data_IF_850464419019
#
_entry.id   IF_850464419019
#
_cell.length_a   1.000
_cell.length_b   1.000
_cell.length_c   1.000
_cell.angle_alpha   90.00
_cell.angle_beta   90.00
_cell.angle_gamma   90.00
#
_symmetry.space_group_name_H-M   'P 1'
#
loop_
_entity.id
_entity.type
_entity.pdbx_description
1 polymer ?
#
# COMPACT_ATOMS: atom_id res chain seq x y z
N UNK A 1 -16.85 13.44 -19.20
CA UNK A 1 -15.78 15.20 -20.28
C UNK A 1 -14.89 15.28 -18.53
N UNK A 2 -14.11 14.53 -18.31
CA UNK A 2 -12.94 15.35 -16.98
C UNK A 2 -12.04 16.64 -17.36
N UNK A 3 -12.74 17.40 -16.73
CA UNK A 3 -11.81 18.42 -16.01
C UNK A 3 -10.73 18.18 -15.51
N UNK A 4 -9.68 18.18 -16.41
CA UNK A 4 -8.42 17.97 -16.10
C UNK A 4 -7.55 19.11 -15.00
N UNK A 5 -8.18 19.18 -14.19
CA UNK A 5 -7.16 21.01 -13.48
C UNK A 5 -6.41 19.96 -13.03
N UNK A 6 -5.54 20.76 -13.37
CA UNK A 6 -3.84 20.81 -12.71
C UNK A 6 -3.71 21.01 -11.63
N UNK A 7 -3.94 20.36 -10.70
CA UNK A 7 -3.38 20.67 -8.92
C UNK A 7 -1.60 20.09 -9.19
N UNK A 8 -0.63 20.89 -8.57
CA UNK A 8 0.68 20.54 -9.01
C UNK A 8 0.86 19.02 -8.00
N UNK A 9 1.72 18.68 -8.99
CA UNK A 9 1.73 17.19 -8.80
C UNK A 9 2.50 17.19 -7.45
N UNK A 10 2.28 15.85 -6.55
CA UNK A 10 3.13 15.55 -5.47
C UNK A 10 4.40 15.14 -6.05
N UNK A 11 5.28 15.74 -5.88
CA UNK A 11 6.78 15.77 -6.92
C UNK A 11 7.79 14.47 -6.79
N UNK A 12 7.17 13.72 -7.34
CA UNK A 12 7.92 12.80 -7.53
C UNK A 12 7.67 12.12 -8.92
N UNK A 13 6.58 12.71 -9.47
CA UNK A 13 6.30 12.44 -11.31
C UNK A 13 5.80 10.87 -11.12
N UNK A 14 5.60 10.09 -10.25
CA UNK A 14 5.66 8.90 -10.39
C UNK A 14 4.21 8.36 -10.18
N UNK A 15 3.48 9.71 -9.11
CA UNK A 15 1.37 9.03 -8.51
C UNK A 15 1.06 10.70 -9.38
N UNK A 16 0.14 9.87 -10.53
CA UNK A 16 -0.68 10.70 -10.62
C UNK A 16 -2.36 10.85 -9.67
N UNK A 17 -1.77 12.86 -9.24
CA UNK A 17 -3.30 12.99 -8.53
C UNK A 17 -4.68 12.75 -9.60
N UNK A 18 -5.87 12.27 -8.90
CA UNK A 18 -6.95 11.77 -9.49
C UNK A 18 -7.97 12.22 -8.28
N UNK A 19 -8.61 13.33 -8.83
CA UNK A 19 -9.86 13.99 -8.19
C UNK A 19 -11.64 13.82 -8.45
N UNK A 20 -12.02 13.07 -8.05
CA UNK A 20 -14.12 12.68 -8.42
C UNK A 20 -14.95 13.47 -7.11
N UNK A 21 -15.51 13.53 -7.45
CA UNK A 21 -16.51 14.21 -6.55
C UNK A 21 -16.76 14.06 -5.27
N UNK A 22 -16.05 12.77 -4.97
CA UNK A 22 -16.48 12.09 -3.48
C UNK A 22 -14.96 11.63 -2.82
N UNK A 23 -13.87 11.06 -3.74
CA UNK A 23 -12.67 11.06 -3.47
C UNK A 23 -11.38 11.51 -4.12
N UNK A 24 -10.45 11.98 -3.32
CA UNK A 24 -9.09 12.25 -4.13
C UNK A 24 -7.94 10.74 -3.47
N UNK A 25 -7.42 10.29 -4.76
CA UNK A 25 -6.68 9.49 -4.74
C UNK A 25 -5.11 9.81 -5.43
N UNK A 26 -4.14 8.83 -5.45
CA UNK A 26 -3.26 8.78 -5.94
C UNK A 26 -2.94 7.61 -6.49
N UNK A 27 -2.66 7.57 -8.21
CA UNK A 27 -2.37 6.68 -9.04
C UNK A 27 -1.08 6.46 -9.43
N UNK A 28 -0.44 5.02 -9.51
CA UNK A 28 0.47 4.60 -10.08
C UNK A 28 0.61 5.14 -11.70
N UNK A 29 1.80 5.77 -11.83
CA UNK A 29 2.08 5.96 -12.92
C UNK A 29 1.94 4.94 -13.94
N UNK A 30 2.84 3.97 -13.73
CA UNK A 30 3.45 2.64 -14.31
C UNK A 30 1.95 1.81 -14.28
N UNK A 31 0.81 2.21 -13.45
CA UNK A 31 -0.33 0.88 -13.56
C UNK A 31 -1.71 1.82 -14.48
N UNK A 32 -0.91 3.51 -14.60
CA UNK A 32 -2.43 4.07 -14.90
C UNK A 32 -3.10 4.13 -16.32
N UNK A 33 -2.51 3.05 -17.11
CA UNK A 33 -2.35 2.65 -18.41
C UNK A 33 -2.90 1.05 -18.57
N UNK A 34 -2.50 0.68 -17.75
CA UNK A 34 -3.06 -0.93 -17.56
C UNK A 34 -4.65 -1.38 -17.79
N UNK A 35 -4.82 -2.38 -18.66
CA UNK A 35 -6.52 -2.33 -18.67
C UNK A 35 -6.89 -3.67 -18.02
N UNK A 36 -6.05 -4.24 -16.81
CA UNK A 36 -6.49 -5.48 -15.83
C UNK A 36 -5.73 -5.23 -14.57
N UNK A 37 -5.48 -3.66 -14.01
CA UNK A 37 -4.94 -3.00 -12.91
C UNK A 37 -5.89 -2.36 -12.64
N UNK A 38 -6.33 -1.87 -11.53
CA UNK A 38 -6.72 -0.75 -10.71
C UNK A 38 -5.76 -0.63 -9.80
N UNK A 39 -5.35 0.56 -9.30
CA UNK A 39 -4.61 0.95 -8.34
C UNK A 39 -4.71 2.01 -7.65
N UNK A 40 -5.04 1.98 -6.05
CA UNK A 40 -4.61 3.71 -5.58
C UNK A 40 -4.07 3.44 -4.19
N UNK A 41 -3.44 5.10 -3.83
CA UNK A 41 -3.59 5.02 -2.72
C UNK A 41 -4.77 6.47 -2.32
N UNK A 42 -5.20 6.26 -1.30
CA UNK A 42 -6.22 7.20 -1.41
C UNK A 42 -5.57 8.24 -0.19
N UNK A 43 -5.83 9.74 -0.50
CA UNK A 43 -5.40 10.84 0.14
C UNK A 43 -6.75 11.20 1.14
N UNK A 44 -6.09 11.83 2.28
CA UNK A 44 -7.70 12.44 3.55
C UNK A 44 -8.56 13.19 2.54
N UNK A 45 -8.82 13.63 1.22
CA UNK A 45 -9.81 14.34 1.13
C UNK A 45 -11.27 13.32 0.59
N UNK A 46 -12.10 13.84 0.44
CA UNK A 46 -13.44 13.09 0.25
C UNK A 46 -13.47 13.85 -0.70
N UNK A 47 -13.27 13.93 -1.90
CA UNK A 47 -13.43 14.98 -3.22
C UNK A 47 -13.35 15.88 -3.15
N UNK A 48 -14.06 16.79 -3.79
CA UNK A 48 -14.20 18.12 -3.66
C UNK A 48 -15.09 19.15 -2.04
N UNK A 49 -15.35 17.91 -1.19
CA UNK A 49 -16.54 18.33 -0.29
C UNK A 49 -15.53 19.27 0.42
N UNK A 50 -14.11 18.87 0.83
CA UNK A 50 -13.45 19.33 2.07
C UNK A 50 -13.47 18.58 3.30
N UNK A 51 -14.27 17.53 2.90
CA UNK A 51 -14.85 16.57 4.65
C UNK A 51 -13.34 15.43 4.54
N UNK A 52 -13.20 14.92 5.47
CA UNK A 52 -12.41 13.91 5.62
C UNK A 52 -12.50 12.67 5.18
N UNK A 53 -11.78 11.91 4.48
CA UNK A 53 -12.06 10.60 3.78
C UNK A 53 -11.24 9.53 5.22
N UNK A 54 -11.68 9.20 6.01
CA UNK A 54 -11.33 8.00 6.67
C UNK A 54 -11.58 6.72 6.60
N UNK A 55 -10.97 5.99 6.61
CA UNK A 55 -11.44 4.23 6.07
C UNK A 55 -11.45 3.46 6.99
N UNK A 56 -10.76 3.31 7.82
CA UNK A 56 -10.95 2.82 9.48
C UNK A 56 -11.95 2.84 10.62
N UNK A 57 -12.82 1.83 10.72
CA UNK A 57 -13.54 1.39 11.63
C UNK A 57 -13.05 1.96 13.18
N UNK A 58 -12.28 2.08 13.30
CA UNK A 58 -11.54 2.61 14.57
C UNK A 58 -11.08 3.86 14.61
N UNK A 59 -11.26 4.37 14.04
CA UNK A 59 -11.05 6.04 13.60
C UNK A 59 -12.64 6.83 12.99
N UNK A 60 -13.68 5.80 13.41
CA UNK A 60 -15.05 6.85 12.36
C UNK A 60 -16.23 6.25 12.79
N UNK A 61 -17.06 6.30 12.88
CA UNK A 61 -18.06 5.69 12.90
C UNK A 61 -18.50 5.07 11.43
N UNK A 62 -19.22 3.90 12.07
CA UNK A 62 -18.93 2.64 10.97
C UNK A 62 -19.97 3.14 9.73
N UNK A 63 -20.87 3.49 9.51
CA UNK A 63 -21.87 3.84 8.73
C UNK A 63 -21.15 4.88 7.52
N UNK A 64 -20.62 5.48 8.52
CA UNK A 64 -19.50 7.05 7.28
C UNK A 64 -18.39 5.75 6.96
N UNK A 65 -17.67 5.04 7.89
CA UNK A 65 -16.32 4.48 6.87
C UNK A 65 -16.97 3.41 5.71
N UNK A 66 -18.35 2.73 5.83
CA UNK A 66 -18.68 2.11 5.04
C UNK A 66 -18.89 2.45 3.96
N UNK A 67 -19.49 4.23 4.02
CA UNK A 67 -19.91 4.82 2.82
C UNK A 67 -18.45 5.32 2.01
N UNK A 68 -17.10 5.82 2.91
CA UNK A 68 -16.18 6.06 2.10
C UNK A 68 -15.38 4.85 1.18
N UNK A 69 -15.24 3.62 1.93
CA UNK A 69 -14.86 2.56 1.45
C UNK A 69 -15.67 2.16 -0.02
N UNK A 70 -17.16 2.64 0.09
CA UNK A 70 -17.89 2.55 -1.74
C UNK A 70 -17.62 3.54 -1.97
N UNK A 71 -17.70 4.82 -1.88
CA UNK A 71 -17.15 6.14 -2.68
C UNK A 71 -15.79 5.61 -3.53
N UNK A 72 -14.46 4.87 -2.57
CA UNK A 72 -13.65 4.43 -3.32
C UNK A 72 -13.45 3.62 -4.37
N UNK A 73 -13.99 2.42 -3.96
CA UNK A 73 -14.84 1.78 -5.01
C UNK A 73 -14.69 1.85 -6.24
N UNK A 74 -16.27 2.81 -6.56
CA UNK A 74 -16.74 3.75 -7.00
C UNK A 74 -15.87 4.41 -8.10
N UNK A 75 -15.56 5.20 -7.52
CA UNK A 75 -13.90 6.03 -7.87
C UNK A 75 -13.09 5.26 -8.74
N UNK A 76 -13.10 4.20 -8.65
CA UNK A 76 -11.98 3.00 -9.34
C UNK A 76 -12.59 2.10 -9.96
N UNK A 77 -14.00 2.13 -10.22
CA UNK A 77 -14.64 1.19 -11.09
C UNK A 77 -14.69 0.17 -10.62
N UNK A 78 -14.85 -0.28 -9.31
CA UNK A 78 -14.55 -1.44 -8.70
C UNK A 78 -16.06 -1.77 -8.00
N UNK A 79 -17.18 -1.04 -8.04
CA UNK A 79 -18.18 -1.02 -7.27
C UNK A 79 -19.18 -2.88 -7.32
N UNK A 80 -18.47 -3.11 -7.92
CA UNK A 80 -18.87 -4.81 -8.01
C UNK A 80 -17.77 -5.94 -7.77
N UNK A 81 -16.98 -5.15 -6.88
CA UNK A 81 -15.68 -6.47 -6.84
C UNK A 81 -16.09 -6.39 -4.96
N UNK A 82 -15.45 -7.31 -4.21
CA UNK A 82 -15.25 -7.04 -2.92
C UNK A 82 -14.35 -7.12 -2.69
N UNK A 83 -14.46 -5.76 -1.13
CA UNK A 83 -13.09 -5.12 -0.87
C UNK A 83 -12.63 -6.01 0.36
N UNK A 84 -11.62 -7.05 0.18
CA UNK A 84 -10.93 -7.55 1.38
C UNK A 84 -9.99 -7.04 2.51
N UNK A 85 -10.06 -7.05 3.77
CA UNK A 85 -9.09 -6.20 4.47
C UNK A 85 -9.22 -7.22 5.45
N UNK A 86 -7.63 -6.95 6.21
CA UNK A 86 -7.31 -7.70 7.39
C UNK A 86 -7.20 -7.17 8.97
N UNK A 87 -7.46 -7.58 9.80
CA UNK A 87 -6.48 -6.72 10.88
C UNK A 87 -5.23 -7.08 10.73
N UNK A 88 -4.29 -5.51 10.37
CA UNK A 88 -3.14 -5.40 10.44
C UNK A 88 -2.23 -5.44 11.92
N UNK A 89 -1.39 -6.29 12.15
CA UNK A 89 -0.65 -6.55 13.45
C UNK A 89 0.90 -5.94 13.61
N UNK A 90 1.30 -5.61 12.31
CA UNK A 90 2.43 -5.08 11.54
C UNK A 90 3.62 -6.60 12.27
N UNK A 91 2.81 -7.78 11.48
CA UNK A 91 3.83 -8.95 11.55
C UNK A 91 3.92 -9.01 9.98
N UNK A 92 4.30 -10.10 9.62
CA UNK A 92 4.84 -11.02 8.80
C UNK A 92 3.70 -11.75 7.99
N UNK A 93 2.72 -12.10 8.25
CA UNK A 93 1.75 -13.03 8.25
C UNK A 93 1.43 -12.53 6.85
N UNK A 94 0.89 -13.40 5.80
CA UNK A 94 0.30 -13.31 4.11
C UNK A 94 -1.16 -14.20 4.68
N UNK A 95 -2.02 -13.60 4.33
CA UNK A 95 -3.58 -14.13 4.02
C UNK A 95 -3.41 -14.31 2.25
N UNK A 96 -4.10 -15.50 1.86
CA UNK A 96 -4.39 -15.85 0.07
C UNK A 96 -6.22 -16.05 0.57
N UNK A 97 -6.53 -14.78 -0.32
CA UNK A 97 -7.77 -14.81 -0.77
C UNK A 97 -8.29 -15.06 -1.84
N UNK A 98 -8.54 -17.04 -1.70
CA UNK A 98 -9.19 -17.42 -2.82
C UNK A 98 -10.67 -17.83 -2.42
N UNK A 99 -11.53 -18.58 -3.24
CA UNK A 99 -13.02 -18.43 -2.87
C UNK A 99 -13.22 -19.49 -1.69
N UNK A 100 -12.41 -20.19 -1.04
CA UNK A 100 -12.71 -20.80 -0.02
C UNK A 100 -12.75 -19.83 1.19
N UNK A 101 -11.42 -19.01 1.00
CA UNK A 101 -11.07 -17.67 2.34
C UNK A 101 -12.76 -16.80 2.06
N UNK A 102 -12.78 -16.42 1.23
CA UNK A 102 -13.86 -15.81 1.16
C UNK A 102 -15.47 -15.78 1.01
N UNK A 103 -15.60 -16.96 1.52
CA UNK A 103 -16.96 -18.07 1.98
C UNK A 103 -17.03 -18.22 3.33
N UNK A 104 -15.81 -18.23 3.91
CA UNK A 104 -15.35 -18.28 5.74
C UNK A 104 -15.50 -17.06 5.72
N UNK A 105 -15.37 -16.00 5.10
CA UNK A 105 -14.73 -14.67 5.41
C UNK A 105 -13.78 -14.67 6.34
N UNK A 106 -13.73 -13.19 5.85
CA UNK A 106 -11.74 -12.23 6.62
C UNK A 106 -11.97 -12.00 8.05
N UNK A 107 -13.05 -11.87 8.84
CA UNK A 107 -13.08 -11.06 10.24
C UNK A 107 -12.75 -12.03 10.95
N UNK A 108 -11.47 -11.06 11.68
CA UNK A 108 -10.64 -11.70 12.67
C UNK A 108 -9.07 -11.86 12.53
N UNK A 109 -9.47 -12.10 11.02
CA UNK A 109 -7.78 -12.84 9.96
C UNK A 109 -6.78 -11.87 10.61
N UNK A 110 -5.43 -11.92 11.43
CA UNK A 110 -4.28 -11.31 11.53
C UNK A 110 -3.74 -11.36 10.20
N UNK A 111 -3.05 -10.40 9.26
CA UNK A 111 -2.14 -10.59 8.37
C UNK A 111 -1.58 -9.28 8.16
N UNK A 112 -0.83 -9.01 7.50
CA UNK A 112 -0.33 -7.47 6.67
C UNK A 112 0.10 -8.09 5.20
N UNK A 113 0.07 -8.86 5.11
CA UNK A 113 -0.26 -8.88 3.41
C UNK A 113 -1.23 -9.65 2.99
N UNK A 114 -1.85 -9.34 1.52
CA UNK A 114 -3.01 -10.32 1.40
C UNK A 114 -2.76 -10.87 -0.23
N UNK A 115 -2.57 -11.65 -0.91
CA UNK A 115 -2.29 -12.14 -2.12
C UNK A 115 -3.91 -12.58 -2.79
N UNK A 116 -3.95 -12.68 -4.28
CA UNK A 116 -5.21 -12.88 -4.86
C UNK A 116 -4.90 -12.81 -6.20
N UNK A 117 -5.38 -14.08 -6.87
CA UNK A 117 -5.61 -14.01 -8.56
C UNK A 117 -6.97 -14.02 -9.11
N UNK A 118 -7.97 -13.41 -8.40
CA UNK A 118 -9.26 -13.40 -8.50
C UNK A 118 -9.60 -12.11 -8.88
N UNK A 119 -10.42 -11.88 -9.98
CA UNK A 119 -10.49 -10.56 -10.68
C UNK A 119 -11.81 -9.52 -10.02
N UNK A 120 -12.34 -10.70 -9.47
CA UNK A 120 -13.54 -9.92 -8.65
C UNK A 120 -13.27 -9.16 -7.17
N UNK A 121 -12.06 -9.39 -7.07
CA UNK A 121 -11.19 -8.75 -5.52
C UNK A 121 -10.95 -7.61 -5.33
N UNK A 122 -10.67 -6.87 -4.80
CA UNK A 122 -10.23 -5.62 -4.67
C UNK A 122 -9.10 -5.78 -2.94
N UNK A 123 -8.01 -5.63 -2.59
CA UNK A 123 -7.09 -6.21 -1.49
C UNK A 123 -6.91 -4.68 -0.74
N UNK A 124 -7.42 -4.47 0.23
CA UNK A 124 -6.92 -3.31 0.67
C UNK A 124 -6.54 -3.31 2.19
N UNK A 125 -5.22 -2.26 2.17
CA UNK A 125 -4.95 -2.00 3.63
C UNK A 125 -4.51 -0.59 4.05
N UNK A 126 -4.57 -0.32 5.16
CA UNK A 126 -4.63 0.78 5.90
C UNK A 126 -3.51 1.44 6.33
N UNK A 127 -3.17 2.71 5.84
CA UNK A 127 -1.91 3.27 6.15
C UNK A 127 -1.93 4.40 6.58
N UNK A 128 -1.14 4.74 7.75
CA UNK A 128 -0.81 6.40 7.77
C UNK A 128 0.96 6.14 8.69
N UNK A 129 1.46 6.27 7.39
CA UNK A 129 2.92 6.45 7.76
C UNK A 129 3.48 5.10 7.14
N UNK A 130 3.01 3.78 7.35
CA UNK A 130 3.87 2.77 6.93
C UNK A 130 3.75 2.53 5.46
N UNK A 131 4.49 1.46 4.83
CA UNK A 131 4.75 1.87 3.59
C UNK A 131 3.43 0.97 2.74
N UNK A 132 2.50 0.56 1.75
CA UNK A 132 2.04 -0.10 1.14
C UNK A 132 2.83 -0.71 -0.06
N UNK A 133 3.49 -1.59 0.20
CA UNK A 133 3.55 -2.35 -1.46
C UNK A 133 2.55 -3.13 -1.82
N UNK A 134 2.51 -2.65 -3.17
CA UNK A 134 1.99 -3.73 -3.98
C UNK A 134 2.89 -4.27 -5.12
N UNK A 135 2.46 -5.92 -5.00
CA UNK A 135 3.00 -6.94 -5.95
C UNK A 135 2.21 -6.88 -7.02
N UNK A 136 2.89 -7.56 -8.10
CA UNK A 136 1.57 -7.75 -9.50
C UNK A 136 2.60 -8.73 -10.15
N UNK A 137 1.91 -9.78 -11.24
CA UNK A 137 2.26 -9.88 -12.41
C UNK A 137 1.50 -10.59 -13.50
N UNK A 138 1.46 -10.14 -14.50
CA UNK A 138 0.85 -9.86 -15.31
C UNK A 138 1.04 -11.33 -16.24
N UNK A 139 1.94 -12.33 -17.20
CA UNK A 139 1.45 -13.35 -17.51
C UNK A 139 0.80 -14.31 -16.32
N UNK A 140 0.81 -14.62 -15.27
CA UNK A 140 0.14 -14.92 -14.45
C UNK A 140 -0.78 -14.36 -13.54
N UNK A 141 -1.89 -13.75 -13.93
CA UNK A 141 -2.50 -12.94 -13.26
C UNK A 141 -2.55 -12.74 -11.53
N UNK A 142 -1.36 -12.22 -11.25
CA UNK A 142 -1.40 -12.16 -9.46
C UNK A 142 -1.32 -11.22 -8.90
N UNK A 143 -2.04 -10.71 -8.30
CA UNK A 143 -1.47 -9.51 -7.03
C UNK A 143 -1.61 -9.59 -5.62
N UNK A 144 -0.88 -8.67 -5.00
CA UNK A 144 -0.79 -9.03 -3.77
C UNK A 144 -0.52 -7.02 -3.29
N UNK A 145 -1.03 -7.41 -2.11
CA UNK A 145 -1.05 -5.79 -1.12
C UNK A 145 -0.36 -6.26 0.07
N UNK A 146 0.88 -5.33 0.51
CA UNK A 146 1.44 -5.43 1.44
C UNK A 146 1.52 -4.36 2.30
N UNK A 147 1.53 -4.30 3.61
CA UNK A 147 1.33 -3.42 4.71
C UNK A 147 3.32 -3.60 5.58
N UNK A 148 3.79 -2.60 4.97
CA UNK A 148 5.13 -2.62 5.61
C UNK A 148 5.67 -1.52 6.11
N UNK A 149 5.17 -1.69 7.50
CA UNK A 149 5.73 -0.51 8.48
C UNK A 149 6.82 -1.26 9.38
N UNK A 150 7.68 -0.30 10.08
CA UNK A 150 8.93 -0.89 10.70
C UNK A 150 8.97 -2.76 11.62
N UNK A 151 8.27 -2.72 11.88
CA UNK A 151 8.02 -4.13 12.56
C UNK A 151 8.07 -4.73 11.22
N UNK A 152 6.94 -5.02 10.57
CA UNK A 152 6.30 -5.73 8.67
C UNK A 152 8.05 -5.71 8.47
N UNK A 153 8.72 -4.39 8.52
CA UNK A 153 10.13 -4.44 7.30
C UNK A 153 10.69 -5.67 8.15
N UNK A 154 11.11 -5.30 9.36
CA UNK A 154 11.90 -5.87 10.22
C UNK A 154 11.49 -7.70 10.17
N UNK A 155 10.48 -7.97 9.60
CA UNK A 155 10.29 -9.42 9.78
C UNK A 155 9.62 -9.93 8.60
N UNK A 156 10.16 -8.95 7.58
CA UNK A 156 10.75 -8.89 5.92
C UNK A 156 9.36 -9.52 5.31
N UNK A 157 8.14 -9.16 5.73
CA UNK A 157 6.97 -9.78 5.02
C UNK A 157 6.77 -9.20 3.78
N UNK A 158 7.27 -7.97 2.81
CA UNK A 158 7.12 -7.75 1.48
C UNK A 158 7.99 -9.54 0.64
N UNK A 159 8.84 -10.06 1.70
CA UNK A 159 9.87 -10.95 0.93
C UNK A 159 8.86 -12.36 1.45
N UNK A 160 7.68 -12.36 2.54
CA UNK A 160 7.01 -13.87 2.80
C UNK A 160 5.79 -14.22 1.43
N UNK A 161 5.17 -12.50 1.22
CA UNK A 161 4.39 -12.07 0.49
C UNK A 161 5.02 -13.00 -0.91
N UNK A 162 6.41 -12.34 -1.35
CA UNK A 162 6.32 -13.17 -2.66
C UNK A 162 7.08 -14.60 -2.54
N UNK A 163 7.21 -15.23 -1.60
CA UNK A 163 7.42 -16.50 -1.03
C UNK A 163 6.19 -17.25 -1.65
N UNK A 164 4.67 -16.43 -0.81
CA UNK A 164 3.66 -17.37 -1.08
C UNK A 164 3.29 -17.05 -2.55
N UNK A 165 3.23 -15.90 -3.39
CA UNK A 165 2.95 -15.51 -4.55
C UNK A 165 3.41 -16.99 -5.67
N UNK A 166 4.78 -17.29 -5.79
CA UNK A 166 5.95 -18.43 -5.96
C UNK A 166 5.16 -19.79 -5.52
N UNK A 167 4.83 -20.05 -4.26
CA UNK A 167 4.22 -21.10 -4.18
C UNK A 167 3.17 -21.66 -4.54
N UNK A 168 2.03 -20.77 -4.26
CA UNK A 168 0.41 -20.97 -4.69
C UNK A 168 0.71 -20.70 -5.98
N UNK A 169 1.21 -20.18 -6.63
CA UNK A 169 0.80 -19.12 -8.71
C UNK A 169 1.75 -19.62 -8.78
N UNK A 170 2.94 -20.27 -9.08
CA UNK A 170 4.25 -20.55 -9.68
C UNK A 170 4.82 -19.33 -10.19
N UNK A 171 4.88 -18.26 -9.56
CA UNK A 171 5.09 -16.89 -9.92
C UNK A 171 6.72 -16.35 -9.37
N UNK A 172 7.49 -16.81 -9.70
CA UNK A 172 9.10 -16.63 -9.19
C UNK A 172 8.93 -15.12 -9.06
N UNK A 173 9.95 -14.34 -8.24
CA UNK A 173 10.27 -12.95 -7.95
C UNK A 173 10.37 -12.17 -9.14
N UNK A 174 11.45 -12.72 -10.19
CA UNK A 174 11.77 -12.20 -11.43
C UNK A 174 10.88 -11.37 -12.60
N UNK A 175 9.23 -12.31 -12.32
CA UNK A 175 8.06 -11.92 -13.13
C UNK A 175 7.54 -10.66 -12.13
N UNK A 176 7.77 -10.34 -11.22
CA UNK A 176 7.36 -9.43 -10.18
C UNK A 176 7.23 -8.35 -10.45
N UNK A 177 6.12 -7.15 -10.87
CA UNK A 177 6.65 -5.57 -10.50
C UNK A 177 6.14 -5.22 -9.11
N UNK A 178 6.96 -4.55 -8.63
CA UNK A 178 6.58 -3.84 -7.35
C UNK A 178 6.15 -2.34 -7.49
N UNK A 179 5.12 -1.59 -6.85
CA UNK A 179 5.41 -0.24 -6.71
C UNK A 179 4.94 -0.15 -5.21
N UNK A 180 5.69 0.85 -4.75
CA UNK A 180 6.19 0.79 -3.47
C UNK A 180 5.47 2.79 -3.52
N UNK A 181 4.54 2.92 -2.46
CA UNK A 181 3.53 3.71 -2.03
C UNK A 181 3.94 4.89 -1.16
N UNK A 182 3.18 6.12 -1.18
CA UNK A 182 3.57 6.97 0.03
C UNK A 182 3.56 6.43 1.62
N UNK A 183 4.83 6.72 2.18
CA UNK A 183 4.77 6.43 3.87
C UNK A 183 5.88 7.17 4.20
N UNK A 184 5.94 7.41 5.44
CA UNK A 184 6.81 7.80 6.33
C UNK A 184 8.25 8.13 5.43
N UNK A 185 8.96 9.05 4.99
CA UNK A 185 10.09 9.25 4.92
C UNK A 185 11.18 9.56 5.94
N UNK A 186 12.26 8.90 5.47
CA UNK A 186 13.34 9.45 6.80
C UNK A 186 13.84 11.06 7.20
N UNK A 187 13.26 11.53 6.28
CA UNK A 187 13.11 13.17 6.61
C UNK A 187 12.51 13.28 8.09
N UNK A 188 11.51 12.78 8.40
CA UNK A 188 10.27 12.57 9.83
C UNK A 188 10.59 11.28 10.63
N UNK A 189 11.25 10.35 10.31
CA UNK A 189 11.00 8.72 10.82
C UNK A 189 11.98 9.05 11.59
N UNK A 190 12.71 9.69 12.52
CA UNK A 190 13.88 9.38 13.68
C UNK A 190 13.30 8.54 14.49
N UNK A 191 14.18 7.77 14.99
CA UNK A 191 14.15 5.76 15.88
C UNK A 191 15.31 6.04 16.94
N UNK A 192 15.08 5.67 17.99
CA UNK A 192 16.27 5.51 19.14
C UNK A 192 16.94 4.57 18.63
N UNK A 193 18.15 3.95 19.92
CA UNK A 193 19.01 2.77 19.82
C UNK A 193 18.05 1.18 19.91
N UNK A 194 17.33 1.36 20.59
CA UNK A 194 16.19 0.12 21.16
C UNK A 194 15.76 0.20 19.54
N UNK A 195 14.82 0.89 18.90
CA UNK A 195 14.42 0.60 17.69
C UNK A 195 15.10 -0.14 16.80
N UNK A 196 16.52 0.78 16.90
CA UNK A 196 17.19 0.51 15.33
C UNK A 196 18.20 -0.75 15.86
N UNK A 197 18.73 -1.19 17.01
CA UNK A 197 19.51 -2.55 17.20
C UNK A 197 19.28 -3.65 16.86
N UNK A 198 18.02 -4.27 16.78
CA UNK A 198 17.29 -5.71 16.32
C UNK A 198 18.01 -5.60 14.47
N UNK A 199 17.60 -4.23 14.38
CA UNK A 199 17.68 -4.41 12.52
C UNK A 199 19.66 -4.45 12.28
N UNK A 200 20.25 -4.08 13.78
CA UNK A 200 21.78 -3.92 13.46
C UNK A 200 22.02 -5.32 13.48
N UNK A 201 21.61 -6.75 14.09
CA UNK A 201 21.69 -7.72 14.13
C UNK A 201 21.17 -8.82 13.43
N UNK A 202 20.12 -8.06 12.90
CA UNK A 202 19.52 -8.96 11.78
C UNK A 202 19.80 -8.64 10.29
N UNK A 203 20.28 -7.24 9.58
CA UNK A 203 20.35 -6.75 8.23
C UNK A 203 22.18 -6.46 8.24
N UNK A 204 22.79 -7.17 7.86
CA UNK A 204 23.84 -6.86 7.36
C UNK A 204 24.45 -5.36 6.57
N UNK A 205 23.06 -4.77 5.70
CA UNK A 205 22.77 -3.47 4.84
C UNK A 205 22.42 -3.16 5.92
N UNK A 206 22.34 -3.03 6.93
CA UNK A 206 21.16 -2.15 7.80
C UNK A 206 21.65 -0.74 8.02
N UNK A 207 22.73 -0.06 7.22
CA UNK A 207 23.99 1.24 7.57
C UNK A 207 22.87 1.92 6.19
N UNK A 208 22.25 1.19 5.20
CA UNK A 208 21.81 1.83 3.62
C UNK A 208 20.35 2.38 4.21
N UNK A 209 19.92 1.69 5.19
CA UNK A 209 18.51 2.86 5.29
C UNK A 209 18.03 3.22 6.62
N UNK A 210 19.26 2.93 7.42
CA UNK A 210 19.70 4.03 8.79
C UNK A 210 20.41 5.23 8.72
N UNK A 211 20.11 6.50 9.03
CA UNK A 211 20.68 7.14 8.06
C UNK A 211 21.26 7.71 9.90
N UNK A 212 22.41 8.22 10.03
CA UNK A 212 22.85 8.44 11.05
C UNK A 212 22.07 10.47 11.92
N UNK A 213 20.98 10.30 13.04
CA UNK A 213 20.72 11.45 13.04
C UNK A 213 20.66 12.16 14.40
N UNK A 214 22.01 12.20 14.83
CA UNK A 214 22.53 12.71 16.37
C UNK A 214 22.87 11.69 16.82
N UNK A 215 23.26 12.20 18.48
CA UNK A 215 23.50 10.89 19.21
C UNK A 215 22.18 10.00 19.68
N UNK A 216 23.28 8.57 19.28
CA UNK A 216 22.10 7.49 19.69
C UNK A 216 20.53 7.67 19.05
N UNK A 217 20.62 8.32 17.95
CA UNK A 217 19.04 8.33 16.84
C UNK A 217 19.68 8.27 15.41
N UNK A 218 18.85 7.46 14.91
CA UNK A 218 18.40 7.30 13.34
C UNK A 218 17.70 7.45 12.81
N UNK A 219 17.35 8.24 11.55
CA UNK A 219 16.52 8.28 10.62
C UNK A 219 15.92 7.21 9.88
N UNK A 220 15.16 6.49 9.60
CA UNK A 220 14.83 5.22 8.75
C UNK A 220 13.95 5.73 7.48
N UNK A 221 14.75 4.72 6.86
CA UNK A 221 14.22 4.74 5.17
C UNK A 221 13.40 3.59 4.74
N UNK A 222 11.75 3.93 5.38
CA UNK A 222 11.18 1.90 4.64
C UNK A 222 11.24 2.33 3.11
N UNK A 223 11.06 3.05 2.51
CA UNK A 223 11.37 2.67 1.29
C UNK A 223 12.48 2.44 0.60
N UNK A 224 13.80 2.36 1.16
CA UNK A 224 15.44 1.91 0.76
C UNK A 224 14.94 0.55 1.10
N UNK A 225 14.84 0.29 2.49
CA UNK A 225 15.03 -1.02 2.92
C UNK A 225 14.24 -1.84 2.60
N UNK A 226 13.19 -1.55 1.79
CA UNK A 226 11.95 -2.73 1.60
C UNK A 226 12.46 -2.94 -0.35
N UNK A 227 12.99 -1.49 -0.59
CA UNK A 227 13.32 -1.84 -2.15
C UNK A 227 14.76 -2.91 -2.29
N UNK A 228 15.57 -2.79 -0.85
CA UNK A 228 16.76 -4.20 -0.90
C UNK A 228 16.32 -5.09 -0.47
N UNK A 229 15.17 -5.20 0.34
CA UNK A 229 14.55 -6.84 0.88
C UNK A 229 14.21 -7.22 -1.05
N UNK A 230 13.08 -6.48 -1.32
CA UNK A 230 12.29 -7.40 -2.85
C UNK A 230 13.70 -7.44 -3.89
N UNK A 231 14.76 -6.68 -4.00
CA UNK A 231 15.75 -6.99 -4.67
C UNK A 231 16.70 -8.51 -4.64
N UNK A 232 16.89 -8.63 -3.07
CA UNK A 232 17.51 -9.71 -2.83
C UNK A 232 16.56 -10.90 -2.73
N UNK A 233 15.27 -10.58 -2.76
CA UNK A 233 14.50 -12.08 -3.05
C UNK A 233 14.19 -12.01 -4.69
N UNK A 234 14.91 -11.50 -4.95
CA UNK A 234 15.43 -11.36 -7.11
C UNK A 234 14.18 -10.87 -7.53
N UNK A 235 13.74 -9.64 -7.41
CA UNK A 235 12.50 -8.86 -7.87
C UNK A 235 13.46 -7.79 -8.66
N UNK A 236 13.89 -7.87 -9.97
CA UNK A 236 14.57 -6.69 -10.69
C UNK A 236 14.21 -5.00 -10.34
N UNK A 237 15.51 -4.51 -10.22
CA UNK A 237 15.45 -2.82 -9.82
C UNK A 237 14.84 -2.43 -11.05
N UNK A 238 14.55 -2.65 -12.33
CA UNK A 238 13.77 -2.05 -13.18
C UNK A 238 12.16 -2.57 -13.43
N UNK A 239 12.05 -3.11 -12.44
CA UNK A 239 10.92 -3.63 -12.03
C UNK A 239 10.10 -2.99 -10.76
N UNK A 240 10.86 -2.18 -10.10
CA UNK A 240 10.23 -1.61 -8.70
C UNK A 240 10.20 -0.26 -9.02
N UNK A 241 8.75 0.27 -9.10
CA UNK A 241 8.21 1.46 -8.93
C UNK A 241 8.11 2.02 -7.53
N UNK A 242 8.64 3.28 -7.13
CA UNK A 242 8.98 4.21 -5.88
C UNK A 242 8.11 5.45 -5.39
N UNK A 243 7.73 5.89 -4.70
CA UNK A 243 6.72 7.12 -4.87
C UNK A 243 7.54 7.72 -3.69
N UNK A 244 8.32 8.86 -3.47
CA UNK A 244 9.56 9.26 -2.94
C UNK A 244 8.35 10.48 -2.27
N UNK A 245 6.85 9.86 -1.40
CA UNK A 245 6.31 11.18 -0.39
C UNK A 245 5.65 10.81 0.62
N UNK A 246 6.85 11.77 1.64
CA UNK A 246 6.53 11.62 2.83
C UNK A 246 5.41 12.20 3.32
N UNK A 247 4.58 11.04 4.11
CA UNK A 247 3.23 11.16 5.02
C UNK A 247 3.26 12.45 6.12
N UNK A 248 4.23 12.01 6.49
CA UNK A 248 4.22 13.23 7.48
C UNK A 248 4.91 14.71 7.15
N UNK A 249 5.57 15.00 6.04
CA UNK A 249 5.61 16.18 5.24
C UNK A 249 4.40 16.77 4.44
N UNK A 250 3.40 15.30 4.00
CA UNK A 250 2.17 15.94 3.30
C UNK A 250 1.33 15.87 3.99
N UNK A 251 0.79 15.99 5.03
CA UNK A 251 -0.05 15.89 6.69
C UNK A 251 -1.51 16.06 6.13
N UNK A 252 -1.38 17.23 5.15
CA UNK A 252 -2.05 17.95 4.64
C UNK A 252 -3.10 16.99 3.51
N UNK A 253 -2.75 16.39 3.05
CA UNK A 253 -2.66 15.27 1.75
C UNK A 253 -3.17 13.97 2.30
N UNK A 254 -2.15 13.35 2.84
CA UNK A 254 -1.94 12.46 3.52
C UNK A 254 -2.04 12.22 4.95
N UNK A 255 -2.78 11.15 5.92
CA UNK A 255 -2.75 10.79 6.89
C UNK A 255 -1.28 10.64 7.30
N UNK A 256 -0.73 11.08 8.72
CA UNK A 256 0.34 10.82 9.29
C UNK A 256 0.10 10.50 10.79
N UNK A 257 0.42 9.30 11.58
CA UNK A 257 0.30 8.63 12.42
C UNK A 257 1.37 9.31 13.82
N UNK A 258 2.68 9.61 12.99
CA UNK A 258 3.57 10.43 13.47
C UNK A 258 3.49 11.98 13.94
N UNK A 259 2.98 12.50 12.88
CA UNK A 259 2.66 13.95 13.06
C UNK A 259 1.58 14.17 13.85
N UNK A 260 0.01 13.72 13.78
CA UNK A 260 -1.27 13.86 14.12
C UNK A 260 -1.27 12.57 15.63
N UNK A 261 -0.67 11.97 15.83
CA UNK A 261 -0.57 10.97 17.10
C UNK A 261 -1.75 9.90 16.88
N UNK A 262 -2.36 9.62 17.71
CA UNK A 262 -2.98 8.30 17.79
C UNK A 262 -4.62 9.12 17.32
N UNK A 263 -4.87 10.49 17.15
CA UNK A 263 -6.10 10.77 16.27
C UNK A 263 -5.99 10.94 15.18
N UNK A 264 -4.90 10.68 14.08
CA UNK A 264 -5.30 10.65 12.72
C UNK A 264 -5.68 9.43 11.82
N UNK A 265 -6.48 9.36 11.47
CA UNK A 265 -7.35 8.94 10.47
C UNK A 265 -6.37 7.82 9.66
N UNK A 266 -7.30 7.21 8.78
CA UNK A 266 -6.37 6.06 8.00
C UNK A 266 -6.95 6.31 6.62
N UNK A 267 -6.01 6.38 5.47
CA UNK A 267 -6.00 6.06 4.38
C UNK A 267 -5.66 4.61 4.01
N UNK A 268 -6.25 4.15 2.52
CA UNK A 268 -5.89 3.19 2.19
C UNK A 268 -5.44 2.74 0.58
N UNK A 269 -4.74 2.14 0.65
CA UNK A 269 -3.88 1.27 -0.68
C UNK A 269 -4.96 0.87 -1.03
N UNK A 270 -5.52 0.29 -2.19
CA UNK A 270 -6.36 -0.97 -2.79
C UNK A 270 -5.62 -1.16 -4.48
N UNK A 271 -5.92 -2.54 -4.66
CA UNK A 271 -5.16 -2.94 -5.56
C UNK A 271 -6.33 -3.81 -6.25
N UNK A 272 -6.73 -3.96 -7.69
CA UNK A 272 -7.95 -5.58 -7.99
C UNK A 272 -7.25 -5.25 -8.88
N UNK A 273 -7.49 -7.00 -9.44
CA UNK A 273 -7.60 -7.48 -10.88
C UNK A 273 -8.98 -6.76 -11.27
N UNK A 274 -9.02 -6.22 -12.86
CA UNK A 274 -10.15 -6.37 -13.14
C UNK A 274 -10.61 -7.38 -14.54
N UNK A 275 -11.35 -7.96 -14.52
CA UNK A 275 -11.74 -8.88 -15.98
C UNK A 275 -11.39 -8.09 -16.95
N UNK A 276 -10.71 -8.80 -18.31
CA UNK A 276 -11.07 -7.85 -19.42
C UNK A 276 -12.26 -7.85 -19.87
N UNK A 277 -12.46 -6.69 -20.60
CA UNK A 277 -14.01 -6.08 -20.92
C UNK A 277 -14.64 -6.93 -21.71
N UNK A 278 -15.61 -7.59 -21.65
CA UNK A 278 -16.46 -8.41 -22.18
C UNK A 278 -16.67 -7.52 -23.90
N UNK A 279 -15.74 -8.16 -24.78
CA UNK A 279 -15.86 -7.78 -25.85
C UNK A 279 -17.24 -7.86 -25.90
N UNK A 280 -18.28 -7.21 -26.28
CA UNK A 280 -19.48 -7.26 -26.57
C UNK A 280 -19.42 -7.70 -28.26
N UNK A 281 -20.11 -9.32 -28.46
CA UNK A 281 -20.01 -9.50 -30.30
C UNK A 281 -21.26 -8.87 -30.31
#
# INVERSE_FOLDING_TARGET
>A
MDVLGSIPALADGRLLRRETTTVTYLEPLALSAHPRLRCAFTTRHAGRSGQALNLSFDKGERPAVLAHRQHVLQALGLEQTTLCTVRQVHGNQVCIVDAAMLQRGLTGIAADALVTNLPWVALGVLVADCLPIVLYALDTPVIALVHAGRMGTYHRVAQHALEMIEQRFATPPAHIHAVLGPAIGACCYTLDRRAVGPFQDQFPTWEEFFIPHGPEHWAMDLLTANTLQLRAAGVPTEQIDTASICTACHKHDLYSHRAEGREAGRGMAIVALTSPARVSQ
#
